data_IF_550416003862
#
_entry.id   IF_550416003862
#
_cell.length_a   1.000
_cell.length_b   1.000
_cell.length_c   1.000
_cell.angle_alpha   90.00
_cell.angle_beta   90.00
_cell.angle_gamma   90.00
#
_symmetry.space_group_name_H-M   'P 1'
#
loop_
_entity.id
_entity.type
_entity.pdbx_description
1 polymer ?
#
# COMPACT_ATOMS: atom_id res chain seq x y z
N UNK A 1 4.72 2.84 16.40
CA UNK A 1 4.64 2.20 14.94
C UNK A 1 3.33 1.30 15.41
N UNK A 2 2.34 1.08 14.40
CA UNK A 2 1.32 0.07 14.56
C UNK A 2 1.82 -1.17 14.22
N UNK A 3 1.50 -2.48 15.17
CA UNK A 3 1.63 -3.65 14.67
C UNK A 3 0.60 -4.13 13.74
N UNK A 4 1.26 -4.90 12.94
CA UNK A 4 0.48 -6.37 12.17
C UNK A 4 -1.01 -6.19 12.29
N UNK A 5 -1.18 -6.68 13.45
CA UNK A 5 -2.09 -6.75 14.31
C UNK A 5 -3.45 -5.77 14.22
N UNK A 6 -2.87 -4.74 14.42
CA UNK A 6 -3.28 -3.18 14.94
C UNK A 6 -3.63 -2.92 13.31
N UNK A 7 -3.17 -2.95 12.31
CA UNK A 7 -3.34 -2.69 10.86
C UNK A 7 -4.40 -3.73 10.65
N UNK A 8 -4.33 -4.98 10.68
CA UNK A 8 -5.55 -5.65 10.08
C UNK A 8 -6.81 -5.27 10.80
N UNK A 9 -6.80 -4.76 12.07
CA UNK A 9 -7.97 -5.00 12.76
C UNK A 9 -8.39 -3.36 12.43
N UNK A 10 -8.07 -2.57 12.17
CA UNK A 10 -8.49 -1.52 11.59
C UNK A 10 -8.74 -1.11 10.35
N UNK A 11 -8.02 -2.35 9.39
CA UNK A 11 -8.61 -2.53 7.41
C UNK A 11 -10.43 -3.24 8.11
N UNK A 12 -10.25 -3.75 8.92
CA UNK A 12 -11.52 -4.69 8.97
C UNK A 12 -12.27 -3.87 9.28
N UNK A 13 -12.22 -3.37 10.36
CA UNK A 13 -13.64 -2.40 11.10
C UNK A 13 -13.82 -1.02 9.84
N UNK A 14 -12.48 -0.59 9.35
CA UNK A 14 -13.02 -0.24 8.02
C UNK A 14 -13.90 -0.22 7.08
N UNK A 15 -13.73 -1.97 6.58
CA UNK A 15 -14.83 -2.52 5.90
C UNK A 15 -15.90 -2.91 6.19
N UNK A 16 -16.31 -2.50 7.88
CA UNK A 16 -17.56 -2.94 8.75
C UNK A 16 -18.07 -4.34 8.27
N UNK A 17 -16.87 -5.50 8.58
CA UNK A 17 -17.10 -6.76 8.50
C UNK A 17 -16.40 -7.41 10.24
N UNK A 18 -17.32 -8.42 10.28
CA UNK A 18 -16.53 -9.32 11.54
C UNK A 18 -14.97 -10.18 11.42
N UNK A 19 -14.30 -10.46 12.18
CA UNK A 19 -13.39 -11.15 12.25
C UNK A 19 -13.57 -12.80 11.16
N UNK A 20 -15.13 -13.39 11.73
CA UNK A 20 -15.69 -14.51 10.73
C UNK A 20 -15.52 -14.55 9.43
N UNK A 21 -16.09 -12.82 8.93
CA UNK A 21 -16.19 -12.64 7.82
C UNK A 21 -15.16 -12.19 7.11
N UNK A 22 -13.67 -11.73 7.46
CA UNK A 22 -12.68 -11.58 6.98
C UNK A 22 -12.09 -13.32 6.78
N UNK A 23 -12.45 -13.96 7.84
CA UNK A 23 -11.71 -15.57 7.53
C UNK A 23 -12.00 -16.19 6.67
N UNK A 24 -13.49 -16.48 6.38
CA UNK A 24 -14.20 -16.65 5.10
C UNK A 24 -13.67 -16.41 4.17
N UNK A 25 -13.35 -14.64 3.96
CA UNK A 25 -12.79 -14.51 2.72
C UNK A 25 -11.20 -14.44 2.51
N UNK A 26 -10.74 -14.84 3.42
CA UNK A 26 -9.29 -15.28 3.41
C UNK A 26 -9.05 -17.20 3.75
N UNK A 27 -10.19 -18.00 3.83
CA UNK A 27 -10.17 -19.02 3.73
C UNK A 27 -9.24 -19.65 5.00
N UNK A 28 -9.31 -18.84 6.15
CA UNK A 28 -8.96 -18.62 7.25
C UNK A 28 -10.24 -19.75 8.37
N UNK A 29 -9.37 -19.88 9.69
CA UNK A 29 -10.35 -19.90 11.02
C UNK A 29 -10.31 -18.31 11.76
N UNK A 30 -11.42 -18.22 11.74
CA UNK A 30 -11.98 -16.59 12.87
C UNK A 30 -10.80 -16.83 14.23
N UNK A 31 -10.54 -17.94 14.63
CA UNK A 31 -9.53 -17.85 15.82
C UNK A 31 -7.96 -17.71 15.17
N UNK A 32 -7.50 -17.71 13.75
CA UNK A 32 -6.70 -17.18 13.31
C UNK A 32 -6.55 -15.79 13.10
N UNK A 33 -7.66 -15.17 12.62
CA UNK A 33 -7.79 -13.94 12.27
C UNK A 33 -8.09 -12.99 13.82
N UNK A 34 -8.40 -14.10 14.80
CA UNK A 34 -8.48 -13.25 16.67
C UNK A 34 -7.06 -13.03 16.50
N UNK A 35 -6.08 -14.41 16.92
CA UNK A 35 -4.65 -14.30 16.96
C UNK A 35 -3.74 -12.99 16.19
N UNK A 36 -4.05 -13.10 14.94
CA UNK A 36 -3.41 -12.06 14.29
C UNK A 36 -3.74 -10.82 14.46
N UNK A 37 -4.67 -10.51 14.76
CA UNK A 37 -4.85 -8.87 15.44
C UNK A 37 -4.51 -8.63 16.69
N UNK A 38 -4.57 -10.15 17.88
CA UNK A 38 -3.71 -9.77 19.26
C UNK A 38 -2.30 -10.18 19.00
N UNK A 39 -1.99 -9.90 17.95
CA UNK A 39 -0.41 -10.16 17.86
C UNK A 39 0.17 -11.71 18.27
N UNK A 40 -0.41 -12.62 18.70
CA UNK A 40 0.09 -13.85 19.01
C UNK A 40 0.55 -14.43 17.81
N UNK A 41 -0.12 -14.72 16.86
CA UNK A 41 0.60 -15.32 15.73
C UNK A 41 0.76 -14.23 14.67
N UNK A 42 1.58 -14.59 14.04
CA UNK A 42 1.92 -13.97 12.76
C UNK A 42 1.30 -14.82 11.17
N UNK A 43 0.83 -14.42 10.39
CA UNK A 43 0.86 -14.93 8.78
C UNK A 43 1.89 -15.70 8.19
N UNK A 44 1.97 -16.73 7.62
CA UNK A 44 3.13 -17.08 6.93
C UNK A 44 2.75 -15.61 5.21
N UNK A 45 3.87 -16.11 4.38
CA UNK A 45 4.23 -15.42 3.26
C UNK A 45 2.79 -15.54 2.13
N UNK A 46 2.74 -16.40 2.25
CA UNK A 46 1.12 -16.35 1.08
C UNK A 46 0.07 -15.74 1.52
N UNK A 47 -0.02 -16.12 2.92
CA UNK A 47 -1.42 -15.58 3.80
C UNK A 47 -1.22 -13.60 3.64
N UNK A 48 0.44 -13.59 4.07
CA UNK A 48 -0.07 -12.16 4.51
C UNK A 48 -0.20 -11.59 2.67
N UNK A 49 0.74 -12.31 1.47
CA UNK A 49 0.11 -11.35 0.05
C UNK A 49 -1.39 -11.77 -0.02
N UNK A 50 -1.88 -12.85 0.30
CA UNK A 50 -3.67 -12.76 0.16
C UNK A 50 -4.28 -12.07 0.88
N UNK A 51 -3.64 -11.28 1.95
CA UNK A 51 -4.24 -10.16 3.30
C UNK A 51 -4.05 -9.05 2.37
N UNK A 52 -3.05 -8.88 1.65
CA UNK A 52 -2.73 -7.49 0.70
C UNK A 52 -3.42 -7.48 -0.10
N UNK A 53 -4.00 -8.19 -0.81
CA UNK A 53 -4.62 -8.59 -2.11
C UNK A 53 -5.83 -8.12 -1.72
N UNK A 54 -6.52 -8.66 -0.55
CA UNK A 54 -7.80 -8.80 -0.28
C UNK A 54 -8.50 -7.16 -0.05
N UNK A 55 -7.36 -6.39 1.07
CA UNK A 55 -7.29 -5.29 1.13
C UNK A 55 -6.60 -4.47 0.58
N UNK A 56 -6.33 -4.52 -1.30
CA UNK A 56 -5.90 -3.47 -1.90
C UNK A 56 -4.26 -2.77 -1.23
N UNK A 57 -3.98 -3.43 -0.45
CA UNK A 57 -2.71 -2.85 0.42
C UNK A 57 -1.41 -2.88 0.10
N UNK A 58 -0.33 -2.45 0.20
CA UNK A 58 1.46 -3.13 0.33
C UNK A 58 1.57 -4.35 1.17
N UNK A 59 2.53 -5.48 1.00
CA UNK A 59 2.66 -5.80 2.35
C UNK A 59 3.36 -5.37 3.48
N UNK A 60 4.09 -4.44 2.84
CA UNK A 60 4.87 -2.91 3.60
C UNK A 60 4.21 -2.50 4.59
N UNK A 61 2.96 -1.67 3.91
CA UNK A 61 1.75 -1.24 4.67
C UNK A 61 1.37 -2.37 6.15
N UNK A 62 1.15 -3.48 5.42
CA UNK A 62 0.58 -4.31 7.02
C UNK A 62 2.01 -4.62 7.71
N UNK A 63 2.77 -4.64 7.23
CA UNK A 63 4.48 -4.78 7.98
C UNK A 63 4.79 -3.63 8.95
N UNK A 64 3.78 -2.39 8.70
CA UNK A 64 3.64 -1.32 9.14
C UNK A 64 5.33 -0.01 8.79
N UNK A 65 5.42 -0.58 7.32
CA UNK A 65 6.65 0.40 6.83
C UNK A 65 6.26 1.23 6.22
N UNK A 66 5.15 1.46 5.29
CA UNK A 66 4.67 2.60 4.84
C UNK A 66 4.20 3.50 5.93
N UNK A 67 4.90 3.65 6.81
CA UNK A 67 4.36 4.84 7.97
C UNK A 67 5.83 5.66 8.58
N UNK A 68 6.82 4.99 7.95
CA UNK A 68 8.48 5.73 7.93
C UNK A 68 8.74 5.75 6.62
N UNK A 69 8.29 6.04 5.77
CA UNK A 69 8.87 7.03 4.72
C UNK A 69 9.19 8.33 5.25
N UNK A 70 9.88 8.06 5.89
CA UNK A 70 10.80 9.61 6.21
C UNK A 70 10.89 10.60 4.71
N UNK A 71 10.10 10.83 4.12
CA UNK A 71 10.14 11.33 2.84
C UNK A 71 8.73 10.86 1.91
N UNK A 72 7.40 11.09 2.68
CA UNK A 72 6.37 11.75 2.58
C UNK A 72 6.89 13.66 2.54
N UNK A 73 7.51 13.76 1.01
CA UNK A 73 6.79 14.86 0.68
C UNK A 73 5.32 14.57 0.30
N UNK A 74 4.93 15.38 1.20
CA UNK A 74 3.45 15.43 1.10
C UNK A 74 3.01 16.37 -0.09
N UNK A 75 3.54 16.89 -0.81
CA UNK A 75 4.13 17.12 -2.25
C UNK A 75 2.99 17.33 -2.96
N UNK A 76 1.28 17.77 -2.73
CA UNK A 76 0.28 17.57 -3.49
C UNK A 76 0.31 18.56 -4.75
N UNK A 77 1.71 19.16 -5.01
CA UNK A 77 1.74 19.57 -6.41
C UNK A 77 2.47 18.43 -6.89
N UNK A 78 3.54 18.06 -7.14
CA UNK A 78 4.18 16.89 -7.43
C UNK A 78 2.73 15.43 -8.42
N UNK A 79 1.92 15.77 -7.01
CA UNK A 79 0.94 14.21 -7.22
C UNK A 79 -0.05 14.79 -8.30
N UNK A 80 -0.50 16.31 -8.33
CA UNK A 80 -1.39 16.93 -8.76
C UNK A 80 -0.45 17.35 -10.44
N UNK A 81 0.91 17.38 -10.56
CA UNK A 81 1.89 17.58 -11.52
C UNK A 81 1.99 15.63 -12.20
N UNK A 82 2.09 14.52 -11.81
CA UNK A 82 2.03 13.43 -11.99
C UNK A 82 0.45 13.17 -13.03
N UNK A 83 -0.21 13.41 -12.56
CA UNK A 83 -1.60 13.06 -12.93
C UNK A 83 -2.07 14.01 -14.05
N UNK A 84 -1.13 15.07 -14.23
CA UNK A 84 -1.11 16.27 -15.12
C UNK A 84 -0.71 15.91 -16.72
N UNK A 85 0.73 14.97 -16.16
CA UNK A 85 1.15 14.17 -17.29
C UNK A 85 0.73 13.19 -18.01
N UNK A 86 -0.05 12.26 -16.84
CA UNK A 86 -0.70 11.39 -17.30
C UNK A 86 -1.87 11.20 -18.39
N UNK A 87 -2.67 12.63 -17.89
CA UNK A 87 -3.38 13.13 -19.20
C UNK A 87 -3.31 13.87 -20.36
N UNK A 88 -1.61 14.30 -20.45
CA UNK A 88 -1.58 15.23 -21.65
C UNK A 88 -1.14 14.29 -23.19
N UNK A 89 -1.57 14.62 -23.79
CA UNK A 89 -1.60 14.44 -25.34
C UNK A 89 -0.27 13.34 -25.36
N UNK A 90 0.03 12.47 -25.82
CA UNK A 90 1.19 11.70 -25.88
C UNK A 90 2.45 12.71 -26.58
N UNK A 91 2.25 13.27 -27.68
CA UNK A 91 3.64 14.53 -28.34
C UNK A 91 4.14 15.32 -26.84
N UNK A 92 3.31 15.39 -26.17
CA UNK A 92 3.92 16.43 -25.04
C UNK A 92 4.78 15.87 -24.20
N UNK A 93 3.95 14.31 -24.16
CA UNK A 93 4.90 13.53 -22.93
C UNK A 93 5.61 13.00 -23.47
N UNK A 94 6.23 12.43 -24.88
CA UNK A 94 7.57 12.18 -25.44
C UNK A 94 8.08 13.94 -25.68
N UNK A 95 8.10 14.88 -25.61
CA UNK A 95 8.74 16.07 -25.48
C UNK A 95 9.35 15.99 -24.18
N UNK A 96 8.48 15.64 -22.98
CA UNK A 96 8.61 16.07 -21.70
C UNK A 96 10.04 14.68 -21.23
N UNK A 97 10.17 13.89 -22.16
CA UNK A 97 11.32 12.68 -21.69
C UNK A 97 12.45 12.47 -22.76
N UNK A 98 12.36 13.74 -23.54
CA UNK A 98 13.53 14.69 -23.89
C UNK A 98 14.18 15.73 -23.62
N UNK A 99 13.89 16.43 -22.55
CA UNK A 99 13.48 17.38 -21.97
C UNK A 99 14.29 17.13 -20.69
N UNK A 100 13.55 15.53 -19.76
CA UNK A 100 14.06 15.03 -19.05
C UNK A 100 15.36 14.63 -18.85
N UNK A 101 15.51 13.60 -20.53
CA UNK A 101 17.10 12.56 -20.58
C UNK A 101 17.77 13.82 -20.71
N UNK A 102 17.84 15.44 -21.29
CA UNK A 102 18.84 16.39 -21.22
C UNK A 102 19.22 16.55 -19.72
N UNK A 103 18.22 17.24 -18.98
CA UNK A 103 18.48 17.71 -17.55
C UNK A 103 19.38 16.35 -17.24
N UNK A 104 19.12 14.74 -17.25
CA UNK A 104 20.25 14.05 -16.32
C UNK A 104 21.08 14.12 -17.11
N UNK A 105 21.80 14.35 -18.17
CA UNK A 105 23.11 14.33 -19.00
C UNK A 105 23.93 15.49 -18.76
N UNK A 106 23.38 17.26 -18.53
CA UNK A 106 24.18 18.12 -17.75
C UNK A 106 24.61 17.91 -16.34
N UNK A 107 23.81 16.75 -15.45
CA UNK A 107 24.64 16.77 -14.07
C UNK A 107 25.93 15.84 -14.01
N UNK A 108 26.98 15.82 -15.23
CA UNK A 108 28.07 15.23 -15.53
C UNK A 108 29.25 16.16 -15.49
#
# INVERSE_FOLDING_TARGET
MKTFGNIIRDLRKQKGITQKELAQSLQLSESTIGMYERNERQPDYNTLIRIADYFKVSTDFLLGRDFDAEGKRNDSELDQWLNDIKLAPSQKREELKRFWKFIMQEEK
#
